data_IF_122699644674
#
_entry.id   IF_122699644674
#
_cell.length_a   1.000
_cell.length_b   1.000
_cell.length_c   1.000
_cell.angle_alpha   90.00
_cell.angle_beta   90.00
_cell.angle_gamma   90.00
#
_symmetry.space_group_name_H-M   'P 1'
#
loop_
_entity.id
_entity.type
_entity.pdbx_description
1 polymer ?
#
# COMPACT_ATOMS: atom_id res chain seq x y z
N UNK A 1 -20.32 19.31 24.28
CA UNK A 1 -19.72 18.91 23.30
C UNK A 1 -18.27 19.80 22.48
N UNK A 2 -17.30 19.08 22.91
CA UNK A 2 -15.75 19.51 22.37
C UNK A 2 -15.97 19.30 20.13
N UNK A 3 -15.81 20.09 19.75
CA UNK A 3 -15.75 20.24 18.68
C UNK A 3 -14.37 19.58 18.11
N UNK A 4 -14.34 18.84 17.46
CA UNK A 4 -12.98 17.88 16.98
C UNK A 4 -11.86 18.93 16.80
N UNK A 5 -11.12 19.01 17.40
CA UNK A 5 -9.82 20.15 16.76
C UNK A 5 -9.59 19.48 15.65
N UNK A 6 -9.28 20.44 14.34
CA UNK A 6 -9.25 20.26 13.12
C UNK A 6 -7.63 19.39 13.29
N UNK A 7 -7.22 18.79 12.85
CA UNK A 7 -6.09 18.11 12.09
C UNK A 7 -4.79 19.23 11.89
N UNK A 8 -3.59 18.87 11.71
CA UNK A 8 -2.66 19.62 10.92
C UNK A 8 -2.44 18.96 10.03
N UNK A 9 -1.64 19.98 8.55
CA UNK A 9 -0.92 19.16 8.39
C UNK A 9 -0.83 17.94 8.00
N UNK A 10 0.17 18.14 8.57
CA UNK A 10 1.17 16.99 9.07
C UNK A 10 0.35 15.51 9.98
N UNK A 11 -0.48 16.23 10.98
CA UNK A 11 -1.52 15.00 11.05
C UNK A 11 -2.04 14.43 10.44
N UNK A 12 -2.71 14.74 9.30
CA UNK A 12 -3.34 14.62 8.13
C UNK A 12 -2.72 13.61 7.12
N UNK A 13 -1.26 13.77 7.18
CA UNK A 13 -0.87 13.45 6.03
C UNK A 13 -0.26 11.56 7.10
N UNK A 14 0.36 11.48 8.10
CA UNK A 14 0.08 10.91 8.56
C UNK A 14 -0.81 9.59 9.00
N UNK A 15 -1.60 10.46 9.40
CA UNK A 15 -3.02 9.58 9.05
C UNK A 15 -2.84 9.10 7.44
N UNK A 16 -3.40 9.55 6.50
CA UNK A 16 -3.23 9.49 4.89
C UNK A 16 -2.31 8.17 4.97
N UNK A 17 -1.05 8.13 5.41
CA UNK A 17 -0.01 7.07 4.99
C UNK A 17 -0.50 5.65 5.93
N UNK A 18 -1.37 5.86 6.71
CA UNK A 18 -1.43 4.82 7.61
C UNK A 18 -2.41 4.13 7.29
N UNK A 19 -3.16 4.33 6.83
CA UNK A 19 -4.74 4.13 6.30
C UNK A 19 -4.58 3.36 4.54
N UNK A 20 -3.49 4.33 3.99
CA UNK A 20 -3.23 4.41 2.40
C UNK A 20 -3.27 2.79 2.34
N UNK A 21 -2.86 2.07 2.74
CA UNK A 21 -2.41 0.38 2.05
C UNK A 21 -3.89 -0.26 2.38
N UNK A 22 -4.00 -0.20 3.95
CA UNK A 22 -5.29 -0.98 4.29
C UNK A 22 -6.62 -0.73 2.88
N UNK A 23 -6.90 0.79 2.83
CA UNK A 23 -7.63 1.39 1.96
C UNK A 23 -7.94 1.06 0.08
N UNK A 24 -6.64 0.80 -0.20
CA UNK A 24 -6.25 0.60 -1.54
C UNK A 24 -6.77 -1.78 -1.07
N UNK A 25 -6.31 -1.77 -0.63
CA UNK A 25 -6.83 -3.39 -0.02
C UNK A 25 -8.43 -3.23 -0.53
N UNK A 26 -8.85 -2.52 0.61
CA UNK A 26 -10.31 -2.60 0.24
C UNK A 26 -10.97 -2.44 -1.20
N UNK A 27 -10.56 -0.94 -1.77
CA UNK A 27 -10.38 -0.95 -3.26
C UNK A 27 -10.57 -1.97 -4.23
N UNK A 28 -9.38 -2.54 -3.98
CA UNK A 28 -9.00 -3.65 -4.84
C UNK A 28 -9.86 -4.92 -4.69
N UNK A 29 -10.54 -5.15 -3.52
CA UNK A 29 -11.65 -6.09 -3.13
C UNK A 29 -12.96 -5.89 -3.50
N UNK A 30 -13.55 -4.79 -3.45
CA UNK A 30 -14.85 -4.10 -4.39
C UNK A 30 -14.90 -4.23 -6.14
N UNK A 31 -13.71 -3.98 -6.45
CA UNK A 31 -13.78 -4.79 -8.04
C UNK A 31 -12.89 -5.97 -8.12
N UNK A 32 -13.77 -6.69 -7.02
CA UNK A 32 -13.18 -8.33 -7.20
C UNK A 32 -12.06 -9.14 -7.40
N UNK A 33 -10.95 -7.74 -7.42
CA UNK A 33 -9.63 -8.02 -7.59
C UNK A 33 -8.82 -8.64 -5.72
N UNK A 34 -8.69 -10.14 -6.11
CA UNK A 34 -8.24 -10.69 -4.87
C UNK A 34 -6.99 -10.77 -5.09
N UNK A 35 -5.75 -9.72 -4.08
CA UNK A 35 -4.49 -10.22 -4.12
C UNK A 35 -4.43 -11.90 -3.09
N UNK A 36 -3.56 -12.44 -4.79
CA UNK A 36 -3.00 -13.75 -4.65
C UNK A 36 -1.69 -13.55 -3.57
N UNK A 37 -1.56 -13.69 -1.81
CA UNK A 37 -0.72 -13.27 -0.99
C UNK A 37 0.47 -14.45 -1.48
N UNK A 38 1.73 -13.83 -2.13
CA UNK A 38 3.28 -14.77 -2.15
C UNK A 38 3.24 -14.92 -3.68
N UNK A 39 3.91 -14.09 -4.34
CA UNK A 39 5.30 -14.64 -5.47
C UNK A 39 6.60 -14.57 -4.53
N UNK A 40 6.27 -16.76 -4.41
CA UNK A 40 7.10 -17.06 -2.91
C UNK A 40 8.77 -16.66 -2.84
N UNK A 41 9.15 -15.39 -3.90
CA UNK A 41 10.65 -15.59 -3.89
C UNK A 41 11.26 -14.04 -4.03
N UNK A 42 10.10 -12.91 -3.52
CA UNK A 42 10.10 -11.35 -3.30
C UNK A 42 9.83 -11.51 -2.24
N UNK A 43 9.86 -12.11 -0.94
CA UNK A 43 9.88 -12.08 0.17
C UNK A 43 10.97 -12.49 1.26
N UNK A 44 11.70 -13.58 0.22
CA UNK A 44 13.27 -13.69 1.08
C UNK A 44 14.28 -12.69 0.76
N UNK A 45 13.90 -11.60 0.32
CA UNK A 45 14.64 -10.59 0.29
C UNK A 45 14.09 -9.56 0.81
N UNK A 46 14.77 -8.84 1.51
CA UNK A 46 14.67 -7.71 2.52
C UNK A 46 14.61 -6.17 1.41
N UNK A 47 14.08 -6.25 0.46
CA UNK A 47 13.66 -5.47 -0.69
C UNK A 47 12.98 -4.01 -0.05
N UNK A 48 13.22 -3.02 -0.19
CA UNK A 48 11.76 -2.00 -0.15
C UNK A 48 10.89 -2.03 -1.56
N UNK A 49 9.79 -1.59 -0.68
CA UNK A 49 8.28 -1.35 -1.83
C UNK A 49 8.94 -0.58 -3.28
N UNK A 50 10.09 0.09 -3.67
CA UNK A 50 10.65 0.56 -4.79
C UNK A 50 11.22 -0.55 -5.48
N UNK A 51 11.89 -1.39 -4.92
CA UNK A 51 12.42 -2.24 -5.68
C UNK A 51 11.98 -3.13 -6.02
N UNK A 52 11.10 -4.04 -5.47
CA UNK A 52 9.97 -5.03 -5.80
C UNK A 52 9.50 -4.33 -6.57
N UNK A 53 8.97 -2.99 -6.80
CA UNK A 53 8.15 -2.69 -8.36
C UNK A 53 8.99 -2.85 -9.18
N UNK A 54 10.24 -2.18 -9.43
CA UNK A 54 11.47 -2.45 -10.55
C UNK A 54 11.41 -3.81 -10.73
N UNK A 55 11.97 -4.68 -9.87
CA UNK A 55 12.07 -6.01 -10.02
C UNK A 55 10.68 -6.54 -11.13
N UNK A 56 10.01 -6.68 -10.57
CA UNK A 56 8.49 -6.86 -10.99
C UNK A 56 8.25 -6.38 -12.70
N UNK A 57 8.67 -4.92 -13.09
CA UNK A 57 8.62 -4.18 -13.98
C UNK A 57 9.38 -4.82 -15.02
N UNK A 58 10.94 -5.12 -14.56
CA UNK A 58 11.37 -5.51 -15.35
C UNK A 58 11.42 -7.11 -16.04
N UNK A 59 10.58 -8.15 -14.79
CA UNK A 59 10.40 -9.45 -15.02
C UNK A 59 9.29 -9.00 -15.99
N UNK A 60 8.16 -8.61 -16.07
CA UNK A 60 7.36 -8.81 -16.98
C UNK A 60 7.38 -7.52 -18.18
N UNK A 61 8.44 -7.14 -18.10
CA UNK A 61 8.85 -6.37 -20.06
C UNK A 61 9.39 -7.19 -20.64
N UNK A 62 9.60 -8.47 -20.13
CA UNK A 62 9.80 -9.71 -21.37
C UNK A 62 8.83 -10.15 -22.02
#
# INVERSE_FOLDING_TARGET
MTKPTALTETQKQQRFKQLQSRNYKASMRLEGIHWVETLPNLDRIVLTEAEKIAELTLHYAR
#
